data_IF_887895221140
#
_entry.id   IF_887895221140
#
_cell.length_a   1.000
_cell.length_b   1.000
_cell.length_c   1.000
_cell.angle_alpha   90.00
_cell.angle_beta   90.00
_cell.angle_gamma   90.00
#
_symmetry.space_group_name_H-M   'P 1'
#
loop_
_entity.id
_entity.type
_entity.pdbx_description
1 polymer ?
#
# COMPACT_ATOMS: atom_id res chain seq x y z
N UNK A 1 -26.61 -1.19 -0.79
CA UNK A 1 -26.38 -0.43 -1.69
C UNK A 1 -24.67 -0.41 -2.38
N UNK A 2 -24.19 -0.48 -1.16
CA UNK A 2 -22.48 -0.93 -1.60
C UNK A 2 -22.67 -1.60 -2.44
N UNK A 3 -22.88 -3.99 -1.60
CA UNK A 3 -22.83 -4.54 -2.55
C UNK A 3 -23.13 -4.78 -4.31
N UNK A 4 -24.03 -3.60 -4.22
CA UNK A 4 -24.92 -3.41 -6.15
C UNK A 4 -23.38 -3.28 -6.89
N UNK A 5 -22.84 -1.86 -6.25
CA UNK A 5 -21.63 -1.04 -6.80
C UNK A 5 -20.53 -1.76 -7.08
N UNK A 6 -20.41 -2.44 -5.72
CA UNK A 6 -19.09 -3.67 -5.99
C UNK A 6 -18.98 -4.61 -6.88
N UNK A 7 -20.08 -5.18 -7.23
CA UNK A 7 -20.72 -5.70 -8.73
C UNK A 7 -20.68 -5.49 -9.85
N UNK A 8 -21.01 -3.84 -10.17
CA UNK A 8 -20.65 -2.92 -10.78
C UNK A 8 -19.49 -2.80 -11.00
N UNK A 9 -18.88 -2.65 -10.56
CA UNK A 9 -17.62 -1.90 -10.54
C UNK A 9 -16.52 -3.20 -11.22
N UNK A 10 -16.68 -4.76 -10.25
CA UNK A 10 -15.75 -5.75 -11.09
C UNK A 10 -16.30 -6.03 -12.07
N UNK A 11 -17.59 -5.91 -12.87
CA UNK A 11 -17.82 -6.26 -14.42
C UNK A 11 -17.45 -5.18 -15.09
N UNK A 12 -17.71 -3.78 -14.96
CA UNK A 12 -16.86 -2.96 -15.19
C UNK A 12 -15.40 -3.01 -15.65
N UNK A 13 -14.75 -2.97 -14.83
CA UNK A 13 -13.07 -3.32 -14.26
C UNK A 13 -12.46 -4.19 -15.39
N UNK A 14 -13.35 -5.95 -15.51
CA UNK A 14 -12.80 -7.18 -15.98
C UNK A 14 -13.35 -6.73 -17.42
N UNK A 15 -14.18 -6.07 -18.16
CA UNK A 15 -14.53 -5.30 -19.21
C UNK A 15 -13.58 -4.39 -19.88
N UNK A 16 -13.01 -3.60 -18.80
CA UNK A 16 -12.18 -2.65 -19.37
C UNK A 16 -10.85 -3.21 -19.61
N UNK A 17 -10.16 -3.79 -18.55
CA UNK A 17 -9.55 -4.50 -18.91
C UNK A 17 -9.00 -5.52 -19.84
N UNK A 18 -10.00 -6.49 -20.11
CA UNK A 18 -9.63 -7.18 -21.04
C UNK A 18 -9.65 -6.05 -22.50
N UNK A 19 -10.10 -5.00 -22.80
CA UNK A 19 -10.26 -4.00 -23.70
C UNK A 19 -8.60 -3.36 -24.05
N UNK A 20 -8.23 -2.95 -22.99
CA UNK A 20 -7.12 -2.24 -23.07
C UNK A 20 -5.85 -3.47 -23.33
N UNK A 21 -5.97 -4.63 -22.22
CA UNK A 21 -5.02 -5.28 -22.39
C UNK A 21 -4.79 -6.43 -23.48
N UNK A 22 -6.02 -6.79 -24.22
CA UNK A 22 -6.10 -7.70 -25.26
C UNK A 22 -5.92 -9.14 -24.54
N UNK A 23 -6.12 -8.74 -23.37
CA UNK A 23 -5.77 -10.42 -22.74
C UNK A 23 -7.16 -10.51 -22.39
N UNK A 24 -7.42 -12.01 -22.15
CA UNK A 24 -8.93 -12.75 -22.27
C UNK A 24 -8.65 -12.94 -20.71
N UNK A 25 -9.56 -12.28 -19.54
CA UNK A 25 -9.47 -12.28 -18.21
C UNK A 25 -10.77 -13.36 -17.96
N UNK A 26 -10.66 -14.99 -17.18
CA UNK A 26 -11.87 -15.43 -16.93
C UNK A 26 -12.71 -14.58 -15.88
N UNK A 27 -12.57 -14.01 -14.49
CA UNK A 27 -12.86 -13.29 -13.59
C UNK A 27 -12.35 -12.05 -13.24
N UNK A 28 -12.91 -11.68 -12.21
CA UNK A 28 -11.94 -10.08 -11.81
C UNK A 28 -10.65 -10.07 -11.16
N UNK A 29 -10.44 -11.36 -10.95
CA UNK A 29 -9.07 -11.96 -10.33
C UNK A 29 -8.05 -11.99 -10.97
N UNK A 30 -7.94 -12.36 -11.91
CA UNK A 30 -7.61 -12.17 -13.27
C UNK A 30 -7.20 -11.15 -13.76
N UNK A 31 -8.39 -10.31 -13.85
CA UNK A 31 -8.17 -8.82 -14.24
C UNK A 31 -7.15 -8.06 -13.32
N UNK A 32 -7.41 -8.52 -12.25
CA UNK A 32 -6.67 -7.58 -10.98
C UNK A 32 -5.16 -8.12 -11.06
N UNK A 33 -5.08 -8.93 -11.60
CA UNK A 33 -3.48 -9.55 -11.48
C UNK A 33 -2.83 -8.69 -12.72
N UNK A 34 -3.33 -8.90 -13.86
CA UNK A 34 -3.67 -8.71 -15.56
C UNK A 34 -2.96 -7.06 -15.31
N UNK A 35 -4.17 -6.41 -14.05
CA UNK A 35 -3.77 -5.03 -13.70
C UNK A 35 -2.59 -4.82 -13.51
N UNK A 36 -2.27 -5.52 -12.31
CA UNK A 36 -0.65 -5.29 -11.25
C UNK A 36 0.42 -5.54 -11.91
N UNK A 37 0.60 -6.15 -13.51
CA UNK A 37 1.25 -6.86 -13.90
C UNK A 37 2.06 -5.46 -15.29
N UNK A 38 0.94 -4.80 -15.83
CA UNK A 38 1.01 -4.12 -16.61
C UNK A 38 1.77 -2.35 -16.19
N UNK A 39 2.27 -2.17 -16.81
CA UNK A 39 3.00 -0.59 -16.78
C UNK A 39 2.19 0.60 -17.13
N UNK A 40 2.67 1.89 -16.64
CA UNK A 40 1.53 2.44 -16.61
C UNK A 40 0.84 3.19 -17.85
N UNK A 41 1.55 2.75 -19.35
CA UNK A 41 0.91 3.17 -20.35
C UNK A 41 -0.41 2.54 -20.55
N UNK A 42 -0.59 0.86 -19.97
CA UNK A 42 -1.66 0.19 -20.44
C UNK A 42 -3.08 0.71 -19.59
N UNK A 43 -2.21 1.10 -18.28
CA UNK A 43 -3.62 2.17 -17.40
C UNK A 43 -3.44 3.09 -17.49
N UNK A 44 -3.01 3.83 -18.35
CA UNK A 44 -3.45 5.19 -19.04
C UNK A 44 -4.52 5.49 -19.24
N UNK A 45 -5.51 6.40 -18.93
CA UNK A 45 -7.14 6.53 -18.73
C UNK A 45 -8.29 5.66 -18.20
N UNK A 46 -7.35 4.12 -18.18
CA UNK A 46 -8.01 3.16 -17.18
C UNK A 46 -9.32 3.99 -16.20
N UNK A 47 -8.54 4.80 -14.96
CA UNK A 47 -9.69 5.41 -14.11
C UNK A 47 -10.94 6.22 -14.85
N UNK A 48 -10.72 7.08 -15.89
CA UNK A 48 -11.34 7.77 -16.99
C UNK A 48 -12.60 7.02 -17.43
N UNK A 49 -12.33 5.95 -18.23
CA UNK A 49 -12.46 4.96 -18.82
C UNK A 49 -13.79 4.07 -17.81
N UNK A 50 -12.94 3.96 -16.78
CA UNK A 50 -14.11 3.42 -15.86
C UNK A 50 -15.20 4.29 -15.39
N UNK A 51 -14.77 5.44 -14.80
CA UNK A 51 -15.86 7.03 -14.60
C UNK A 51 -16.80 6.83 -15.35
N UNK A 52 -16.79 6.60 -16.67
CA UNK A 52 -17.58 7.03 -17.89
C UNK A 52 -18.72 5.80 -18.14
N UNK A 53 -18.08 4.33 -17.41
CA UNK A 53 -18.98 3.50 -17.91
C UNK A 53 -20.00 3.35 -15.90
N UNK A 54 -19.50 3.59 -15.03
CA UNK A 54 -20.12 4.12 -13.69
C UNK A 54 -20.73 5.24 -13.30
N UNK A 55 -20.89 6.15 -14.41
CA UNK A 55 -21.13 7.44 -14.22
C UNK A 55 -21.21 8.46 -12.80
N UNK A 56 -19.39 8.16 -12.96
CA UNK A 56 -19.10 9.30 -11.57
C UNK A 56 -17.48 10.02 -11.56
N UNK A 57 -16.59 10.36 -10.85
CA UNK A 57 -15.55 10.85 -11.11
C UNK A 57 -14.30 9.75 -11.18
N UNK A 58 -13.77 9.81 -12.01
CA UNK A 58 -12.46 8.94 -11.97
C UNK A 58 -11.50 8.84 -10.67
N UNK A 59 -11.19 10.37 -9.62
CA UNK A 59 -10.96 9.98 -8.32
C UNK A 59 -11.67 9.13 -7.17
N UNK A 60 -13.02 9.67 -7.88
CA UNK A 60 -13.72 8.16 -6.58
C UNK A 60 -13.66 7.30 -6.87
N UNK A 61 -13.75 6.70 -8.29
CA UNK A 61 -12.91 5.44 -8.78
C UNK A 61 -11.78 4.80 -8.32
N UNK A 62 -11.13 5.80 -8.46
CA UNK A 62 -9.42 5.09 -8.17
C UNK A 62 -9.53 5.13 -6.74
N UNK A 63 -10.22 6.11 -5.87
CA UNK A 63 -10.30 6.08 -4.65
C UNK A 63 -10.71 4.93 -3.54
N UNK A 64 -11.62 4.23 -4.30
CA UNK A 64 -12.67 2.99 -4.07
C UNK A 64 -11.64 2.20 -4.88
N UNK A 65 -11.16 1.71 -5.82
CA UNK A 65 -10.34 0.59 -5.93
C UNK A 65 -9.08 0.60 -5.19
N UNK A 66 -8.22 0.97 -4.44
CA UNK A 66 -7.30 1.21 -3.89
C UNK A 66 -7.49 1.45 -2.13
N UNK A 67 -8.68 2.24 -1.69
CA UNK A 67 -8.90 1.98 -0.58
C UNK A 67 -10.24 0.59 0.21
N UNK A 68 -10.66 0.52 -0.88
CA UNK A 68 -12.20 -1.03 -0.74
C UNK A 68 -11.96 -1.92 -1.48
N UNK A 69 -12.05 -1.84 -3.05
CA UNK A 69 -12.35 -2.99 -3.60
C UNK A 69 -10.99 -4.05 -3.89
N UNK A 70 -10.14 -3.26 -3.92
CA UNK A 70 -8.59 -4.26 -4.15
C UNK A 70 -8.75 -5.05 -3.25
N UNK A 71 -8.88 -4.74 -1.92
CA UNK A 71 -8.21 -5.37 -0.47
C UNK A 71 -9.00 -6.68 -0.20
N UNK A 72 -10.04 -7.07 -1.24
CA UNK A 72 -10.62 -8.43 -1.54
C UNK A 72 -9.91 -9.38 -2.09
N UNK A 73 -8.81 -9.19 -2.15
CA UNK A 73 -7.78 -10.25 -3.08
C UNK A 73 -6.37 -10.05 -2.14
N UNK A 74 -6.42 -9.91 -1.36
CA UNK A 74 -5.20 -10.06 -0.22
C UNK A 74 -5.93 -10.72 0.96
N UNK A 75 -4.60 -11.19 1.94
CA UNK A 75 -5.12 -11.66 2.56
C UNK A 75 -5.12 -10.78 4.34
N UNK A 76 -5.76 -10.90 5.55
CA UNK A 76 -5.97 -10.03 6.37
C UNK A 76 -4.79 -9.99 6.99
N UNK A 77 -4.82 -8.60 7.53
CA UNK A 77 -3.02 -8.65 8.34
C UNK A 77 -3.14 -9.19 9.85
N UNK A 78 -4.10 -9.47 10.14
CA UNK A 78 -4.30 -10.33 11.62
C UNK A 78 -3.85 -11.19 12.11
N UNK A 79 -3.56 -12.21 11.35
CA UNK A 79 -2.71 -13.27 12.15
C UNK A 79 -1.34 -12.93 11.80
N UNK A 80 -0.90 -11.72 11.24
CA UNK A 80 1.09 -11.72 11.77
C UNK A 80 0.76 -9.74 12.63
N UNK A 81 0.18 -9.78 12.75
CA UNK A 81 -0.04 -8.53 13.87
C UNK A 81 1.06 -8.70 14.80
N UNK A 82 1.34 -9.71 15.42
CA UNK A 82 2.10 -9.63 16.38
C UNK A 82 3.68 -9.94 15.95
N UNK A 83 3.96 -10.65 14.83
CA UNK A 83 5.21 -10.41 14.05
C UNK A 83 5.52 -9.21 13.54
N UNK A 84 4.44 -8.70 13.12
CA UNK A 84 4.68 -7.18 12.42
C UNK A 84 5.36 -6.06 13.47
N UNK A 85 4.37 -6.06 14.38
CA UNK A 85 4.92 -5.72 15.81
C UNK A 85 6.47 -5.65 16.67
N UNK A 86 6.72 -6.88 16.20
CA UNK A 86 8.00 -7.41 16.75
C UNK A 86 9.13 -6.94 15.53
N UNK A 87 8.80 -7.03 14.48
CA UNK A 87 9.84 -6.64 13.36
C UNK A 87 9.85 -5.23 13.41
N UNK A 88 8.97 -4.51 13.43
CA UNK A 88 9.12 -2.96 13.61
C UNK A 88 9.98 -2.47 15.24
N UNK A 89 9.73 -3.16 15.88
CA UNK A 89 10.46 -3.02 16.91
C UNK A 89 11.90 -3.60 16.70
N UNK A 90 12.36 -4.34 16.31
CA UNK A 90 13.23 -4.49 15.93
C UNK A 90 14.07 -4.08 14.45
N UNK A 91 13.44 -3.26 13.74
CA UNK A 91 13.80 -1.94 12.83
C UNK A 91 14.54 -0.62 13.41
N UNK A 92 14.64 -0.62 14.32
CA UNK A 92 15.02 0.68 15.19
C UNK A 92 14.49 1.62 14.79
N UNK A 93 14.73 3.09 15.24
CA UNK A 93 14.02 4.43 15.62
C UNK A 93 14.25 5.03 13.88
N UNK A 94 15.73 5.21 13.53
CA UNK A 94 16.10 6.19 12.09
C UNK A 94 15.36 5.95 11.23
N UNK A 95 14.73 4.79 10.74
CA UNK A 95 14.52 4.48 9.88
C UNK A 95 13.36 4.72 9.21
N UNK A 96 13.02 5.34 8.20
CA UNK A 96 11.68 5.78 7.60
C UNK A 96 10.85 4.80 7.34
N UNK A 97 9.31 5.26 7.65
CA UNK A 97 8.17 4.54 7.76
C UNK A 97 7.77 3.51 6.64
N UNK A 98 8.59 4.21 5.42
CA UNK A 98 8.62 3.40 3.93
C UNK A 98 9.49 2.14 4.33
N UNK A 99 10.88 2.23 4.38
CA UNK A 99 11.73 1.26 5.21
C UNK A 99 11.54 0.32 5.80
N UNK A 100 11.36 0.71 7.00
CA UNK A 100 10.30 -0.23 7.86
C UNK A 100 9.22 -0.85 7.54
N UNK A 101 8.38 -0.35 6.36
CA UNK A 101 7.18 -1.20 5.82
C UNK A 101 7.80 -1.89 5.04
N UNK A 102 9.19 -1.76 3.84
CA UNK A 102 9.29 -2.96 2.88
C UNK A 102 10.09 -3.57 3.65
N UNK A 103 10.65 -3.62 4.67
CA UNK A 103 11.73 -4.37 5.74
C UNK A 103 10.20 -5.22 6.07
N UNK A 104 9.72 -5.01 6.68
CA UNK A 104 8.57 -5.95 6.99
C UNK A 104 8.03 -6.62 6.27
N UNK A 105 7.82 -6.46 5.01
CA UNK A 105 7.12 -7.17 3.94
C UNK A 105 8.25 -8.10 3.84
N UNK A 106 9.34 -7.87 3.57
CA UNK A 106 10.70 -8.60 2.88
C UNK A 106 10.29 -9.99 3.71
N UNK A 107 10.71 -9.33 5.54
CA UNK A 107 10.74 -10.43 6.27
C UNK A 107 9.60 -11.40 6.69
N UNK A 108 8.41 -11.21 6.23
CA UNK A 108 7.12 -11.92 6.27
C UNK A 108 7.19 -12.92 4.87
N UNK A 109 7.67 -12.19 3.76
CA UNK A 109 7.83 -12.73 2.56
C UNK A 109 8.69 -14.16 2.29
N UNK A 110 9.84 -13.79 3.21
CA UNK A 110 10.99 -14.91 3.92
C UNK A 110 10.57 -15.94 4.52
N UNK A 111 9.81 -15.74 5.71
CA UNK A 111 9.14 -16.65 6.47
C UNK A 111 8.84 -18.10 5.91
N UNK A 112 8.66 -18.23 4.74
CA UNK A 112 8.19 -18.54 3.67
C UNK A 112 6.43 -19.20 4.27
N UNK A 113 6.32 -18.06 4.71
CA UNK A 113 4.53 -17.66 4.28
C UNK A 113 4.10 -17.02 3.20
N UNK A 114 3.84 -17.95 2.17
CA UNK A 114 2.78 -17.23 0.81
C UNK A 114 1.74 -16.87 1.49
N UNK A 115 2.04 -15.25 1.37
CA UNK A 115 1.05 -14.35 2.20
C UNK A 115 1.12 -12.61 1.18
N UNK A 116 -0.06 -13.34 0.53
CA UNK A 116 -0.36 -11.74 0.01
C UNK A 116 -0.89 -10.32 0.72
N UNK A 117 -0.19 -9.61 1.42
CA UNK A 117 -0.62 -8.79 2.08
C UNK A 117 -0.80 -7.46 1.29
N UNK A 118 -1.83 -6.58 1.31
CA UNK A 118 -2.21 -5.65 0.80
C UNK A 118 -1.26 -4.32 1.59
N UNK A 119 -0.41 -4.01 0.70
CA UNK A 119 0.93 -2.27 0.78
C UNK A 119 0.47 -1.45 2.23
N UNK A 120 -0.76 -0.73 1.68
CA UNK A 120 -1.38 0.06 2.15
C UNK A 120 -1.96 -0.15 3.75
N UNK A 121 -2.12 -1.71 4.09
CA UNK A 121 -2.57 -1.88 4.91
C UNK A 121 -1.71 -2.39 6.13
N UNK A 122 -0.36 -2.61 5.45
CA UNK A 122 0.78 -2.90 6.16
C UNK A 122 1.31 -1.57 6.64
N UNK A 123 1.30 -1.03 5.84
CA UNK A 123 2.07 0.38 5.73
C UNK A 123 1.10 1.25 7.10
N UNK A 124 0.09 1.31 7.40
CA UNK A 124 -0.87 1.97 8.22
C UNK A 124 -0.69 1.24 9.50
N UNK A 125 -0.67 -0.04 9.50
CA UNK A 125 -0.33 -0.33 10.61
C UNK A 125 0.80 -0.13 11.34
N UNK A 126 2.22 -0.59 10.34
CA UNK A 126 3.39 -0.33 10.62
C UNK A 126 3.37 1.54 11.62
N UNK A 127 3.21 2.46 10.57
CA UNK A 127 2.52 3.79 10.93
C UNK A 127 2.33 4.17 12.69
N UNK A 128 1.34 3.20 12.88
CA UNK A 128 0.69 2.78 14.07
C UNK A 128 1.03 2.57 15.20
N UNK A 129 1.81 1.24 14.58
CA UNK A 129 2.89 0.82 15.76
C UNK A 129 4.54 1.66 16.38
N UNK A 130 4.64 2.36 15.20
CA UNK A 130 5.44 3.28 15.65
C UNK A 130 5.54 4.24 16.26
N UNK A 131 3.95 5.23 15.92
CA UNK A 131 3.28 6.59 16.66
C UNK A 131 3.06 6.05 18.43
N UNK A 132 2.72 4.34 18.42
CA UNK A 132 2.36 4.37 20.03
C UNK A 132 3.92 4.08 20.42
N UNK A 133 4.86 3.80 19.62
CA UNK A 133 6.11 2.86 20.80
C UNK A 133 6.31 4.59 21.23
N UNK A 134 6.74 5.91 20.35
CA UNK A 134 6.74 7.07 20.63
C UNK A 134 6.18 7.53 21.77
N UNK A 135 4.77 7.14 22.14
CA UNK A 135 3.92 7.80 23.14
C UNK A 135 4.29 6.95 24.31
N UNK A 136 4.08 5.87 24.31
CA UNK A 136 4.77 5.28 25.56
C UNK A 136 6.12 5.63 26.43
N UNK A 137 7.06 5.77 25.02
CA UNK A 137 8.22 6.23 25.59
C UNK A 137 8.48 7.73 26.78
N UNK A 138 7.26 8.47 26.41
CA UNK A 138 6.99 9.75 26.87
C UNK A 138 6.36 10.27 28.05
N UNK A 139 5.49 8.93 28.33
CA UNK A 139 4.57 8.75 29.35
C UNK A 139 5.58 7.91 30.64
N UNK A 140 7.19 7.29 30.62
CA UNK A 140 7.55 6.59 31.12
C UNK A 140 8.68 7.60 31.72
N UNK A 141 8.79 8.08 31.06
CA UNK A 141 10.33 9.33 31.46
C UNK A 141 9.94 10.53 31.67
N UNK A 142 8.82 10.72 31.82
CA UNK A 142 8.06 11.55 33.71
C UNK A 142 8.21 11.41 34.95
N UNK A 143 9.03 10.32 35.06
CA UNK A 143 9.80 9.99 36.19
C UNK A 143 11.30 10.27 36.71
N UNK A 144 11.86 10.42 35.44
CA UNK A 144 13.08 10.46 35.69
C UNK A 144 14.02 11.70 34.39
N UNK A 145 14.03 12.42 34.77
CA UNK A 145 15.09 13.65 34.34
C UNK A 145 15.34 13.28 32.60
N UNK A 146 15.32 14.75 32.42
CA UNK A 146 15.98 15.81 31.12
C UNK A 146 16.97 15.39 30.16
N UNK A 147 16.60 15.73 29.02
CA UNK A 147 17.84 15.29 27.76
C UNK A 147 17.24 14.16 27.00
N UNK A 148 16.63 14.43 25.96
CA UNK A 148 16.86 13.74 24.45
C UNK A 148 15.78 13.86 23.26
N UNK A 149 15.16 15.15 23.78
CA UNK A 149 14.26 15.54 22.20
C UNK A 149 14.49 16.45 21.67
N UNK A 150 15.74 16.11 20.33
CA UNK A 150 15.76 17.49 19.33
C UNK A 150 15.61 16.55 17.97
N UNK A 151 14.85 16.64 17.59
CA UNK A 151 15.21 17.01 15.64
C UNK A 151 14.45 15.28 14.82
N UNK A 152 13.37 15.47 15.59
CA UNK A 152 13.37 14.65 13.48
C UNK A 152 12.93 16.37 12.90
N UNK A 153 14.06 16.71 12.23
CA UNK A 153 14.14 18.00 11.18
C UNK A 153 13.89 16.69 9.93
N UNK A 154 12.55 16.90 8.83
CA UNK A 154 13.27 16.87 8.05
C UNK A 154 14.72 16.68 6.96
N UNK A 155 14.95 16.20 6.49
CA UNK A 155 16.14 15.89 5.78
C UNK A 155 15.85 15.70 4.37
N UNK A 156 15.91 16.39 3.33
CA UNK A 156 16.18 16.43 1.98
C UNK A 156 17.52 15.95 1.77
N UNK A 157 17.56 14.96 1.41
CA UNK A 157 18.84 14.14 1.16
C UNK A 157 18.87 13.41 0.07
N UNK A 158 19.28 13.62 -1.72
CA UNK A 158 19.36 13.74 -2.46
C UNK A 158 20.40 13.21 -3.08
N UNK A 159 20.06 11.90 -3.52
CA UNK A 159 20.81 10.78 -4.96
C UNK A 159 20.07 9.44 -5.13
N UNK A 160 20.69 8.71 -3.50
CA UNK A 160 20.56 7.66 -3.88
C UNK A 160 19.60 6.80 -3.43
N UNK A 161 18.51 7.58 -3.32
CA UNK A 161 16.92 7.27 -3.31
C UNK A 161 16.26 6.91 -4.81
N UNK A 162 17.00 7.12 -5.74
CA UNK A 162 16.58 7.43 -7.06
C UNK A 162 16.54 5.87 -8.17
N UNK A 163 17.74 5.10 -7.61
CA UNK A 163 17.26 3.34 -8.09
C UNK A 163 16.86 2.95 -7.23
N UNK A 164 16.40 2.81 -5.93
CA UNK A 164 15.75 1.95 -4.90
C UNK A 164 14.05 2.54 -5.40
N UNK A 165 13.76 3.56 -6.05
CA UNK A 165 11.98 4.04 -6.06
C UNK A 165 11.76 3.43 -7.37
N UNK A 166 12.92 3.54 -8.80
CA UNK A 166 12.21 2.90 -9.62
C UNK A 166 12.21 0.93 -9.91
N UNK A 167 12.93 0.42 -8.96
CA UNK A 167 12.75 -1.07 -8.51
C UNK A 167 11.00 -1.38 -8.14
N UNK A 168 10.34 -0.33 -7.47
CA UNK A 168 9.50 0.14 -6.68
C UNK A 168 8.20 0.51 -7.55
N UNK A 169 8.47 1.57 -8.38
CA UNK A 169 7.60 1.96 -9.59
C UNK A 169 7.51 0.50 -10.27
N UNK A 170 8.54 -0.52 -10.67
CA UNK A 170 7.96 -1.54 -11.38
C UNK A 170 7.12 -2.56 -10.42
N UNK A 171 7.55 -2.26 -9.53
CA UNK A 171 6.49 -3.43 -8.42
C UNK A 171 4.98 -3.02 -7.86
N UNK A 172 5.23 -1.68 -7.87
CA UNK A 172 3.60 -0.73 -7.82
C UNK A 172 3.62 0.70 -7.91
N UNK A 173 3.30 0.50 -9.44
CA UNK A 173 3.55 1.90 -9.94
C UNK A 173 2.59 2.85 -10.06
N UNK A 174 1.75 2.82 -9.40
CA UNK A 174 0.09 3.70 -8.78
C UNK A 174 0.50 4.28 -7.45
N UNK A 175 1.75 4.16 -6.64
CA UNK A 175 1.43 4.70 -5.27
C UNK A 175 2.24 5.73 -5.56
N UNK A 176 1.94 7.03 -5.77
CA UNK A 176 2.17 8.63 -5.88
C UNK A 176 2.71 9.14 -4.45
N UNK A 177 3.81 8.94 -3.96
CA UNK A 177 4.63 8.93 -2.83
C UNK A 177 4.36 10.78 -2.45
N UNK A 178 4.26 11.40 -3.23
CA UNK A 178 3.35 12.82 -3.54
C UNK A 178 2.63 13.37 -2.82
N UNK A 179 1.38 12.17 -2.24
CA UNK A 179 0.32 12.83 -2.27
C UNK A 179 0.23 12.21 -0.62
N UNK A 180 1.03 12.05 -0.09
CA UNK A 180 1.14 12.04 1.42
C UNK A 180 1.94 13.12 2.03
#
# INVERSE_FOLDING_TARGET
>A
MEDRFKKLFGKAFLEIMQLKTRVYCKDILDAHHEFLRHQDGVKFDLWKDMSLALGTTSKKIHDFYHNTWSKQFYDTIDPFRQQIKDLVRNAGSTDSIQQVTKFVIAQLRNSQIDVNLHYQTVYQYVNYQIKNSARNTTIRNDSKSSDLCSVFKEQEGNEQVKEDEQEYQSLFPFFDFNDI
#
